data_IF_113187385847
#
_entry.id   IF_113187385847
#
_cell.length_a   1.000
_cell.length_b   1.000
_cell.length_c   1.000
_cell.angle_alpha   90.00
_cell.angle_beta   90.00
_cell.angle_gamma   90.00
#
_symmetry.space_group_name_H-M   'P 1'
#
loop_
_entity.id
_entity.type
_entity.pdbx_description
1 polymer ?
#
# COMPACT_ATOMS: atom_id res chain seq x y z
N UNK A 1 -4.31 7.11 -22.10
CA UNK A 1 -5.00 6.81 -21.58
C UNK A 1 -4.66 7.15 -20.02
N UNK A 2 -5.57 7.33 -19.02
CA UNK A 2 -5.07 7.83 -17.27
C UNK A 2 -4.73 6.13 -17.64
N UNK A 3 -3.77 6.21 -16.22
CA UNK A 3 -3.13 5.22 -15.89
C UNK A 3 -4.32 4.33 -14.83
N UNK A 4 -4.73 3.06 -15.12
CA UNK A 4 -5.43 2.45 -13.86
C UNK A 4 -5.09 1.87 -12.81
N UNK A 5 -3.78 1.76 -12.91
CA UNK A 5 -2.89 1.14 -11.70
C UNK A 5 -2.26 2.35 -10.71
N UNK A 6 -2.29 2.21 -9.92
CA UNK A 6 -1.99 3.65 -9.06
C UNK A 6 -1.00 2.82 -7.58
N UNK A 7 0.11 2.85 -7.20
CA UNK A 7 0.39 2.52 -6.03
C UNK A 7 0.24 3.57 -4.57
N UNK A 8 0.34 3.13 -3.97
CA UNK A 8 -0.01 3.76 -2.30
C UNK A 8 0.73 3.05 -1.84
N UNK A 9 1.70 3.96 -1.63
CA UNK A 9 2.60 4.03 -0.27
C UNK A 9 2.83 4.95 1.11
N UNK A 10 3.42 5.33 2.10
CA UNK A 10 3.51 6.27 2.98
C UNK A 10 4.73 6.38 3.53
N UNK A 11 5.07 7.04 4.23
CA UNK A 11 6.42 7.78 5.24
C UNK A 11 6.73 6.33 6.50
N UNK A 12 5.55 5.40 6.59
CA UNK A 12 5.96 4.52 7.45
C UNK A 12 5.42 3.32 7.51
N UNK A 13 5.31 2.10 8.33
CA UNK A 13 4.27 1.37 8.83
C UNK A 13 3.24 1.95 9.03
N UNK A 14 2.91 2.83 10.34
CA UNK A 14 2.30 3.44 10.80
C UNK A 14 1.12 4.56 10.41
N UNK A 15 1.95 5.10 8.61
CA UNK A 15 1.15 6.49 8.58
C UNK A 15 -0.31 5.88 8.05
N UNK A 16 -1.16 4.83 8.58
CA UNK A 16 -2.47 4.61 7.61
C UNK A 16 -2.88 3.99 6.51
N UNK A 17 -1.87 3.69 5.45
CA UNK A 17 -1.77 3.27 4.20
C UNK A 17 -3.52 2.51 4.13
N UNK A 18 -3.21 1.48 5.15
CA UNK A 18 -4.93 0.80 4.40
C UNK A 18 -6.21 1.27 4.81
N UNK A 19 -5.90 2.20 6.00
CA UNK A 19 -7.41 2.97 6.03
C UNK A 19 -7.70 4.00 4.91
N UNK A 20 -6.67 4.95 4.72
CA UNK A 20 -6.56 5.87 3.44
C UNK A 20 -6.83 4.94 2.02
N UNK A 21 -6.34 3.64 1.77
CA UNK A 21 -6.23 2.80 0.15
C UNK A 21 -7.67 2.54 0.67
N UNK A 22 -8.62 2.05 1.70
CA UNK A 22 -9.63 1.58 1.37
C UNK A 22 -11.03 2.95 1.50
N UNK A 23 -10.58 4.17 2.36
CA UNK A 23 -11.54 4.65 2.20
C UNK A 23 -11.61 5.95 0.77
N UNK A 24 -10.03 5.99 -0.43
CA UNK A 24 -10.04 6.32 -1.05
C UNK A 24 -10.73 5.34 -2.70
N UNK A 25 -10.59 3.86 -1.94
CA UNK A 25 -11.46 3.22 -2.64
C UNK A 25 -12.96 3.12 -2.47
N UNK A 26 -13.27 3.51 -1.71
CA UNK A 26 -14.75 3.53 -1.36
C UNK A 26 -15.66 4.84 -1.93
N UNK A 27 -14.41 5.84 -1.74
CA UNK A 27 -15.22 7.72 -2.28
C UNK A 27 -14.61 6.92 -3.57
N UNK A 28 -14.21 6.10 -4.57
CA UNK A 28 -13.67 6.33 -6.01
C UNK A 28 -15.22 5.56 -6.61
N UNK A 29 -15.72 4.25 -5.07
CA UNK A 29 -16.36 3.62 -5.68
C UNK A 29 -17.98 4.38 -5.97
N UNK A 30 -18.28 5.18 -4.58
CA UNK A 30 -19.61 6.17 -4.56
C UNK A 30 -19.46 7.00 -5.84
N UNK A 31 -18.59 7.50 -6.34
CA UNK A 31 -17.90 8.43 -7.44
C UNK A 31 -18.51 7.48 -8.95
N UNK A 32 -19.07 6.08 -9.19
CA UNK A 32 -19.29 5.27 -10.12
C UNK A 32 -18.35 4.48 -11.01
N UNK A 33 -17.46 4.17 -10.07
CA UNK A 33 -15.84 3.57 -10.85
C UNK A 33 -16.08 2.31 -10.01
N UNK A 34 -15.54 1.48 -10.86
CA UNK A 34 -15.38 -0.02 -10.14
C UNK A 34 -13.80 0.00 -9.87
N UNK A 35 -13.52 -0.54 -8.53
CA UNK A 35 -12.16 -0.03 -8.03
C UNK A 35 -12.17 -1.39 -6.90
N UNK A 36 -10.79 -1.99 -7.06
CA UNK A 36 -10.05 -3.00 -6.19
C UNK A 36 -9.23 -2.45 -5.85
N UNK A 37 -8.98 -2.96 -4.44
CA UNK A 37 -7.51 -2.82 -3.45
C UNK A 37 -6.59 -4.23 -3.47
N UNK A 38 -5.66 -4.12 -3.98
CA UNK A 38 -4.72 -5.13 -3.69
C UNK A 38 -3.38 -4.79 -2.48
N UNK A 39 -3.14 -5.97 -1.75
CA UNK A 39 -2.27 -5.83 -1.65
C UNK A 39 -0.69 -5.98 -1.64
N UNK A 40 0.53 -5.13 -1.72
CA UNK A 40 1.32 -5.90 -2.88
C UNK A 40 2.05 -6.65 -2.46
N UNK A 41 2.54 -6.80 -1.04
CA UNK A 41 2.89 -7.95 -0.16
C UNK A 41 2.62 -8.22 0.95
N UNK A 42 1.66 -9.22 1.84
CA UNK A 42 1.20 -9.05 2.75
C UNK A 42 2.34 -10.12 4.07
N UNK A 43 3.31 -9.24 4.72
CA UNK A 43 3.92 -9.91 6.16
C UNK A 43 2.85 -10.46 7.17
N UNK A 44 3.69 -11.12 8.04
CA UNK A 44 3.06 -11.80 9.52
C UNK A 44 1.50 -12.11 9.40
N UNK A 45 1.21 -12.70 8.29
CA UNK A 45 -0.07 -13.58 7.86
C UNK A 45 -0.18 -14.80 7.47
N UNK A 46 -0.85 -15.90 7.23
CA UNK A 46 -0.96 -16.86 6.45
C UNK A 46 -2.32 -17.25 6.08
N UNK A 47 -2.39 -17.48 5.09
CA UNK A 47 -3.64 -17.87 3.95
C UNK A 47 -4.64 -16.35 3.45
N UNK A 48 -4.09 -15.45 4.48
CA UNK A 48 -5.10 -13.84 3.78
C UNK A 48 -3.89 -12.83 4.41
N UNK A 49 -5.30 -11.84 4.08
CA UNK A 49 -4.04 -10.41 4.42
C UNK A 49 -5.02 -9.43 5.50
N UNK A 50 -4.52 -9.06 5.79
CA UNK A 50 -5.60 -8.09 7.48
C UNK A 50 -6.00 -6.98 6.28
N UNK A 51 -4.81 -6.73 5.92
CA UNK A 51 -5.22 -5.47 5.15
C UNK A 51 -6.01 -5.46 4.40
N UNK A 52 -6.48 -6.42 3.29
CA UNK A 52 -7.14 -6.65 2.82
C UNK A 52 -8.88 -7.09 3.42
N UNK A 53 -8.56 -7.59 4.36
CA UNK A 53 -9.88 -7.59 5.44
C UNK A 53 -10.29 -6.45 6.13
N UNK A 54 -9.26 -5.38 6.58
CA UNK A 54 -9.73 -3.75 6.49
C UNK A 54 -10.20 -3.60 5.47
N UNK A 55 -9.85 -3.52 4.11
CA UNK A 55 -10.28 -2.71 2.95
C UNK A 55 -11.92 -3.42 2.86
N UNK A 56 -11.77 -4.27 2.57
CA UNK A 56 -13.33 -5.37 2.72
C UNK A 56 -14.35 -4.34 3.73
N UNK A 57 -13.87 -4.42 5.15
CA UNK A 57 -14.92 -3.70 6.19
C UNK A 57 -14.66 -2.56 6.09
N UNK A 58 -14.30 -1.79 5.42
CA UNK A 58 -14.71 -0.09 5.27
C UNK A 58 -15.01 0.37 3.76
N UNK A 59 -14.69 -0.48 2.80
CA UNK A 59 -15.80 -0.12 1.63
C UNK A 59 -17.51 -1.20 1.72
N UNK A 60 -17.30 -2.24 2.94
CA UNK A 60 -18.62 -2.83 3.34
C UNK A 60 -19.17 -4.02 1.90
N UNK A 61 -18.21 -4.13 1.07
CA UNK A 61 -17.93 -5.20 -0.04
C UNK A 61 -18.25 -6.60 0.52
N UNK A 62 -18.03 -7.04 1.56
CA UNK A 62 -17.33 -8.29 2.30
C UNK A 62 -16.34 -8.83 1.45
N UNK A 63 -15.57 -10.27 1.37
CA UNK A 63 -14.86 -10.66 0.31
C UNK A 63 -15.60 -11.05 -1.07
N UNK A 64 -14.29 -10.97 -1.71
CA UNK A 64 -14.47 -10.61 -3.29
C UNK A 64 -14.11 -11.87 -4.00
N UNK A 65 -14.97 -12.51 -5.24
CA UNK A 65 -14.13 -13.44 -5.93
C UNK A 65 -12.49 -13.33 -5.83
N UNK A 66 -12.31 -12.23 -6.73
CA UNK A 66 -10.58 -11.88 -6.63
C UNK A 66 -9.99 -12.26 -5.25
N UNK A 67 -10.29 -12.01 -4.23
CA UNK A 67 -9.73 -12.60 -2.79
C UNK A 67 -9.73 -14.01 -2.60
N UNK A 68 -10.79 -14.33 -2.77
CA UNK A 68 -10.66 -16.09 -2.95
C UNK A 68 -9.55 -16.52 -4.30
N UNK A 69 -9.71 -16.23 -5.56
CA UNK A 69 -8.68 -16.08 -6.40
C UNK A 69 -6.89 -16.22 -5.71
N UNK A 70 -7.01 -15.13 -4.98
CA UNK A 70 -5.93 -15.01 -4.39
C UNK A 70 -5.18 -13.57 -5.14
N UNK A 71 -5.75 -12.92 -6.30
CA UNK A 71 -5.42 -11.98 -6.86
C UNK A 71 -4.78 -10.38 -6.35
N UNK A 72 -5.78 -10.43 -4.97
CA UNK A 72 -5.99 -9.16 -4.28
C UNK A 72 -4.65 -9.41 -3.22
N UNK A 73 -4.12 -10.80 -3.03
CA UNK A 73 -2.88 -10.74 -2.41
C UNK A 73 -2.11 -11.73 -2.37
N UNK A 74 -1.65 -11.68 -4.06
CA UNK A 74 -0.49 -12.21 -4.27
C UNK A 74 0.36 -12.98 -3.55
N UNK A 75 1.32 -11.95 -2.71
CA UNK A 75 2.28 -12.68 -1.95
C UNK A 75 1.65 -12.41 -0.67
N UNK A 76 2.05 -14.18 0.05
CA UNK A 76 1.86 -13.30 1.76
C UNK A 76 3.18 -14.40 2.47
N UNK A 77 3.55 -13.96 3.24
CA UNK A 77 4.97 -14.34 4.12
C UNK A 77 4.14 -14.67 5.64
N UNK A 78 4.92 -15.51 6.21
CA UNK A 78 4.22 -15.69 7.41
C UNK A 78 5.44 -15.04 8.69
N UNK A 79 6.04 -14.34 8.42
CA UNK A 79 6.85 -13.88 9.64
C UNK A 79 6.25 -11.88 9.37
N UNK A 80 6.04 -11.31 10.61
CA UNK A 80 6.18 -9.42 10.81
C UNK A 80 6.97 -8.91 10.55
N UNK A 81 7.79 -9.01 9.49
CA UNK A 81 9.11 -8.41 9.04
C UNK A 81 8.83 -7.81 7.32
N UNK A 82 9.69 -6.98 7.12
CA UNK A 82 10.19 -6.43 5.76
C UNK A 82 10.23 -8.07 4.71
N UNK A 83 9.96 -7.26 3.45
CA UNK A 83 9.44 -8.56 2.56
C UNK A 83 10.75 -8.81 2.77
N UNK A 84 11.69 -8.79 2.45
CA UNK A 84 13.25 -9.24 1.74
C UNK A 84 13.77 -10.20 3.24
N UNK A 85 13.01 -10.54 4.38
CA UNK A 85 13.54 -11.03 5.56
C UNK A 85 12.16 -11.99 5.95
N UNK A 86 11.33 -11.64 5.74
CA UNK A 86 10.21 -12.48 5.40
C UNK A 86 10.26 -13.86 4.47
N UNK A 87 10.77 -13.51 3.36
CA UNK A 87 11.24 -14.20 2.12
C UNK A 87 12.53 -15.38 2.47
N UNK A 88 13.10 -14.88 3.36
CA UNK A 88 14.01 -15.96 3.96
C UNK A 88 13.83 -16.43 4.68
N UNK A 89 13.26 -16.51 5.78
CA UNK A 89 12.12 -16.81 6.21
C UNK A 89 11.45 -18.01 5.92
N UNK A 90 10.82 -17.71 5.47
CA UNK A 90 9.32 -18.45 4.74
C UNK A 90 10.57 -19.32 3.18
N UNK A 91 11.84 -18.93 3.57
CA UNK A 91 12.62 -19.87 2.48
C UNK A 91 11.98 -20.36 1.26
N UNK A 92 11.09 -18.95 0.18
CA UNK A 92 10.90 -18.69 -0.68
C UNK A 92 11.59 -17.47 -1.70
N UNK A 93 11.60 -17.18 -2.89
CA UNK A 93 11.84 -15.46 -3.38
C UNK A 93 9.93 -15.04 -3.19
N UNK A 94 10.43 -13.64 -3.12
CA UNK A 94 9.19 -12.65 -3.72
C UNK A 94 8.67 -13.21 -5.11
N UNK A 95 7.90 -13.95 -5.92
CA UNK A 95 7.72 -13.78 -7.36
C UNK A 95 7.04 -12.22 -7.79
N UNK A 96 7.70 -11.92 -8.24
CA UNK A 96 6.77 -10.20 -8.96
C UNK A 96 6.02 -10.33 -10.13
N UNK A 97 6.66 -11.67 -10.77
CA UNK A 97 5.76 -12.12 -12.23
C UNK A 97 4.40 -12.71 -11.47
N UNK A 98 4.17 -13.53 -10.50
CA UNK A 98 2.52 -13.47 -9.70
C UNK A 98 1.93 -11.82 -9.36
N UNK A 99 3.00 -11.35 -8.77
CA UNK A 99 2.17 -10.41 -8.37
C UNK A 99 1.97 -9.37 -9.77
N UNK A 100 2.49 -9.05 -10.81
CA UNK A 100 2.31 -8.69 -11.70
C UNK A 100 0.80 -9.22 -12.61
N UNK A 101 1.17 -10.32 -12.74
CA UNK A 101 0.40 -11.22 -13.51
C UNK A 101 -1.98 -10.53 -12.73
N UNK A 102 -1.57 -10.89 -11.23
CA UNK A 102 -2.47 -10.53 -10.67
C UNK A 102 -2.94 -9.47 -11.17
N UNK A 103 -2.05 -8.08 -10.74
CA UNK A 103 -2.56 -6.74 -10.71
C UNK A 103 -2.84 -6.40 -12.04
N UNK A 104 -2.29 -6.75 -13.32
CA UNK A 104 -3.13 -6.60 -14.48
C UNK A 104 -4.23 -7.73 -14.74
N UNK A 105 -4.93 -8.60 -14.15
CA UNK A 105 -5.88 -9.19 -14.39
C UNK A 105 -7.02 -8.50 -13.65
N UNK A 106 -6.64 -7.90 -12.13
CA UNK A 106 -7.36 -6.65 -11.95
C UNK A 106 -8.02 -5.47 -12.52
N UNK A 107 -6.51 -5.40 -13.38
CA UNK A 107 -6.89 -3.91 -14.06
C UNK A 107 -7.39 -3.99 -15.62
N UNK A 108 -8.19 -5.69 -15.65
CA UNK A 108 -8.71 -5.86 -16.82
C UNK A 108 -10.03 -5.90 -16.39
N UNK A 109 -10.76 -5.98 -15.03
CA UNK A 109 -11.70 -6.40 -14.42
C UNK A 109 -12.09 -4.86 -14.19
N UNK A 110 -11.80 -4.07 -13.54
CA UNK A 110 -11.44 -3.12 -13.06
C UNK A 110 -11.37 -1.35 -13.11
N UNK A 111 -12.09 -0.59 -13.22
CA UNK A 111 -11.54 1.19 -13.51
C UNK A 111 -10.26 1.48 -13.09
N UNK A 112 -10.14 0.66 -11.47
CA UNK A 112 -9.09 1.77 -11.17
C UNK A 112 -8.66 0.09 -9.99
N UNK A 113 -7.25 0.28 -10.00
CA UNK A 113 -6.55 -0.88 -8.94
C UNK A 113 -5.74 0.28 -7.77
N UNK A 114 -6.03 0.23 -6.71
CA UNK A 114 -5.06 0.84 -5.86
C UNK A 114 -4.32 -0.22 -5.33
N UNK A 115 -3.22 -0.20 -5.01
CA UNK A 115 -2.16 -1.38 -5.32
C UNK A 115 -1.24 -1.13 -3.59
N UNK A 116 -1.79 -1.47 -2.81
CA UNK A 116 -0.82 -0.96 -1.08
C UNK A 116 0.29 -1.83 -0.85
N UNK A 117 1.34 -0.95 -0.74
CA UNK A 117 2.62 -1.22 -0.20
C UNK A 117 2.83 -1.87 1.09
N UNK A 118 4.04 -2.61 1.51
CA UNK A 118 4.63 -2.93 2.77
C UNK A 118 5.39 -1.55 3.34
N UNK A 119 5.27 -0.98 4.48
CA UNK A 119 6.01 -0.23 4.74
C UNK A 119 6.39 1.21 4.47
N UNK A 120 7.12 1.78 4.27
CA UNK A 120 7.67 3.12 3.30
C UNK A 120 8.57 2.83 2.31
N UNK A 121 8.47 4.03 1.28
CA UNK A 121 9.12 3.68 0.41
C UNK A 121 10.39 2.93 0.18
N UNK A 122 11.27 3.17 0.59
CA UNK A 122 13.06 2.29 0.67
C UNK A 122 12.96 0.87 1.56
N UNK A 123 12.05 0.59 1.65
CA UNK A 123 11.32 -1.04 2.02
C UNK A 123 11.84 -1.52 0.99
N UNK A 124 12.97 -2.60 1.41
CA UNK A 124 13.80 -3.65 0.78
C UNK A 124 12.87 -4.73 0.70
N UNK A 125 13.02 -5.10 -0.77
CA UNK A 125 11.88 -6.14 -1.55
C UNK A 125 13.28 -7.91 -1.85
N UNK A 126 14.36 -7.08 -1.91
CA UNK A 126 15.90 -7.79 -2.41
C UNK A 126 16.58 -7.19 -1.40
N UNK A 127 17.74 -7.41 -1.49
CA UNK A 127 18.89 -7.13 -0.88
C UNK A 127 19.12 -5.60 -2.22
N UNK A 128 19.35 -5.75 -2.78
CA UNK A 128 19.53 -4.50 -3.91
C UNK A 128 18.00 -3.74 -4.53
N UNK A 129 17.17 -4.29 -4.16
CA UNK A 129 16.08 -3.89 -4.89
C UNK A 129 14.82 -3.38 -3.45
N UNK A 130 14.48 -2.13 -4.00
CA UNK A 130 13.57 -1.38 -2.87
C UNK A 130 11.75 -1.44 -3.82
N UNK A 131 10.77 -1.21 -2.17
CA UNK A 131 9.89 -0.67 -2.82
C UNK A 131 9.32 0.55 -3.68
N UNK A 132 10.88 1.71 -3.76
CA UNK A 132 10.47 2.56 -4.87
C UNK A 132 11.10 2.26 -6.04
N UNK A 133 12.22 1.50 -6.31
CA UNK A 133 12.75 1.00 -7.48
C UNK A 133 11.40 0.18 -8.25
N UNK A 134 10.61 -0.56 -7.66
CA UNK A 134 9.52 -0.98 -8.10
C UNK A 134 8.39 -0.38 -8.97
N UNK A 135 8.23 0.84 -7.97
CA UNK A 135 7.34 1.39 -8.51
C UNK A 135 7.65 2.48 -9.89
N UNK A 136 9.01 3.09 -9.92
CA UNK A 136 9.72 3.56 -10.85
C UNK A 136 9.89 2.93 -11.97
N UNK A 137 10.01 1.68 -12.31
CA UNK A 137 10.07 0.66 -13.06
C UNK A 137 8.76 0.51 -13.52
N UNK A 138 7.88 -0.02 -13.04
CA UNK A 138 6.35 -0.46 -13.42
C UNK A 138 5.96 1.41 -14.12
N UNK A 139 6.81 2.53 -14.03
CA UNK A 139 5.89 3.73 -13.99
C UNK A 139 4.59 4.00 -13.51
N UNK A 140 3.84 3.30 -12.49
CA UNK A 140 2.90 3.51 -11.33
C UNK A 140 2.98 4.98 -10.96
N UNK A 141 1.78 5.64 -11.54
CA UNK A 141 1.53 6.97 -10.14
C UNK A 141 1.00 6.27 -9.19
N UNK A 142 1.88 7.50 -7.74
CA UNK A 142 2.29 7.27 -6.31
C UNK A 142 1.19 7.88 -6.31
N UNK A 143 0.27 7.69 -5.17
CA UNK A 143 -0.97 8.37 -3.71
C UNK A 143 0.26 7.45 -2.71
N UNK A 144 0.90 9.00 -1.94
CA UNK A 144 1.53 8.82 -1.14
C UNK A 144 0.32 9.32 0.77
N UNK A 145 1.23 8.60 1.48
CA UNK A 145 0.06 8.86 2.79
C UNK A 145 1.10 9.61 3.61
N UNK A 146 1.11 10.56 4.05
CA UNK A 146 1.61 10.74 5.37
C UNK A 146 0.33 11.16 6.85
N UNK A 147 1.09 11.50 7.27
CA UNK A 147 0.24 11.85 9.01
C UNK A 147 0.83 12.79 9.40
N UNK A 148 0.21 13.28 10.69
CA UNK A 148 0.35 14.24 11.35
C UNK A 148 1.07 13.91 12.85
N UNK A 149 1.68 12.86 12.85
CA UNK A 149 2.57 12.34 13.80
C UNK A 149 3.92 13.08 13.85
N UNK A 150 4.25 13.09 15.13
CA UNK A 150 5.81 14.02 15.30
C UNK A 150 7.11 13.27 14.56
N UNK A 151 8.01 14.17 13.81
CA UNK A 151 8.86 13.38 12.93
C UNK A 151 7.96 13.39 11.56
N UNK A 152 6.72 12.98 10.86
CA UNK A 152 6.46 13.28 9.56
C UNK A 152 6.47 13.67 8.86
N UNK A 153 6.49 15.66 9.23
CA UNK A 153 7.28 16.34 8.78
C UNK A 153 8.90 15.83 7.80
N UNK A 154 9.86 15.72 8.54
CA UNK A 154 11.19 14.69 8.03
C UNK A 154 10.87 13.96 7.16
N UNK A 155 9.99 12.73 7.85
CA UNK A 155 10.46 11.48 6.82
C UNK A 155 9.19 12.01 5.21
N UNK A 156 8.55 13.12 5.40
CA UNK A 156 7.58 13.18 4.03
C UNK A 156 8.46 13.78 3.37
N UNK A 157 9.51 14.73 3.63
CA UNK A 157 10.44 15.73 2.92
C UNK A 157 11.50 14.89 1.95
N UNK A 158 11.76 13.85 3.05
CA UNK A 158 12.76 12.79 2.67
C UNK A 158 12.29 12.12 1.85
N UNK A 159 11.14 11.48 1.61
CA UNK A 159 9.86 10.89 0.63
C UNK A 159 10.09 11.51 -0.17
N UNK A 160 10.25 12.45 -0.31
CA UNK A 160 9.86 13.39 -1.74
C UNK A 160 10.87 13.89 -2.42
N UNK A 161 11.87 13.60 -1.54
CA UNK A 161 13.40 13.59 -2.49
C UNK A 161 13.27 12.22 -2.99
N UNK A 162 13.01 11.24 -2.23
CA UNK A 162 13.45 10.17 -3.13
C UNK A 162 12.64 9.52 -4.19
N UNK A 163 11.61 10.26 -4.31
CA UNK A 163 10.16 10.33 -5.18
C UNK A 163 11.02 11.08 -6.79
N UNK A 164 11.28 12.50 -6.67
CA UNK A 164 11.83 13.16 -7.06
C UNK A 164 12.95 12.81 -7.91
N UNK A 165 13.96 12.19 -7.22
CA UNK A 165 15.07 11.28 -7.87
C UNK A 165 14.98 10.59 -8.51
N UNK A 166 14.27 9.53 -8.59
CA UNK A 166 13.69 8.33 -9.31
C UNK A 166 13.05 8.57 -10.70
N UNK A 167 12.45 9.88 -10.67
CA UNK A 167 11.30 10.40 -11.58
C UNK A 167 9.68 10.00 -11.55
N UNK A 168 9.62 9.59 -10.48
CA UNK A 168 8.19 9.06 -10.02
C UNK A 168 6.99 10.25 -9.87
N UNK A 169 5.88 9.62 -10.60
CA UNK A 169 4.86 10.59 -11.09
C UNK A 169 4.03 10.22 -9.50
N UNK A 170 3.94 11.47 -8.57
CA UNK A 170 3.32 12.05 -7.12
C UNK A 170 2.31 12.35 -8.11
N UNK A 171 0.67 11.67 -7.55
CA UNK A 171 -0.25 11.97 -8.15
C UNK A 171 -1.00 12.23 -6.69
N UNK A 172 -1.34 11.90 -5.91
CA UNK A 172 -1.91 12.64 -4.76
C UNK A 172 -1.02 12.66 -3.44
N UNK A 173 -1.15 13.37 -2.50
CA UNK A 173 -0.94 13.12 -0.70
C UNK A 173 -1.97 13.09 -0.61
N UNK A 174 -1.99 12.08 0.20
CA UNK A 174 -3.06 11.93 1.75
C UNK A 174 -2.47 12.31 3.05
N UNK A 175 -3.36 12.67 3.66
CA UNK A 175 -2.82 13.44 5.08
C UNK A 175 -4.01 12.66 6.24
N UNK A 176 -3.12 12.26 6.11
CA UNK A 176 -3.99 11.17 7.60
C UNK A 176 -4.19 11.90 9.07
N UNK A 177 -5.25 12.00 9.27
CA UNK A 177 -5.65 13.24 10.43
C UNK A 177 -5.67 12.54 11.85
N UNK A 178 -5.68 10.88 11.51
CA UNK A 178 -5.88 10.52 12.59
C UNK A 178 -5.04 10.55 13.55
N UNK A 179 -5.71 10.69 14.88
CA UNK A 179 -4.68 11.23 15.84
C UNK A 179 -3.53 9.94 16.29
N UNK A 180 -2.32 10.41 16.44
CA UNK A 180 -1.85 9.57 17.77
C UNK A 180 -1.94 9.65 18.83
N UNK A 181 -2.88 8.35 19.69
CA UNK A 181 -3.12 8.14 20.70
C UNK A 181 -2.12 9.10 22.43
N UNK A 182 -0.97 9.38 21.59
CA UNK A 182 0.12 10.26 22.48
C UNK A 182 -0.28 11.17 22.07
N UNK A 183 -0.31 11.95 21.16
CA UNK A 183 -0.59 13.51 20.90
C UNK A 183 -2.01 13.63 21.98
N UNK A 184 -3.07 13.18 21.96
CA UNK A 184 -4.23 13.37 22.58
C UNK A 184 -3.73 13.74 24.32
N UNK A 185 -3.30 13.31 24.65
CA UNK A 185 -2.77 13.41 26.14
C UNK A 185 -1.88 14.70 26.66
N UNK A 186 -1.70 15.73 25.51
CA UNK A 186 -0.50 16.85 25.39
C UNK A 186 -1.38 17.79 25.51
N UNK A 187 -2.86 17.68 25.63
CA UNK A 187 -3.90 18.78 24.96
C UNK A 187 -5.35 18.81 26.51
N UNK A 188 -4.73 18.10 27.18
CA UNK A 188 -5.77 17.91 28.33
C UNK A 188 -5.17 18.14 29.57
N UNK A 189 -4.09 19.44 29.53
CA UNK A 189 -3.35 20.01 30.92
C UNK A 189 -3.19 21.27 30.60
N UNK A 190 -4.50 21.90 30.40
CA UNK A 190 -4.31 23.70 30.97
C UNK A 190 -5.85 24.04 31.44
#
# INVERSE_FOLDING_TARGET
>A
MRPNIYFVSGIDTDAGKSYCTAWLSRELAQNGKRVITQKFIQTGNTGHSEDIDLHRRITGTGYLPEDEEGLTMPEIFSYPCSPHLASRIDRRPIDFGKIERATQELARRYDIVLVEGAGGLMVPLTEEYLTIDYIAEKKCPLIFVTSGKLGSINHTLLSFEAIKNRGITLDTVLYNLYPDRKSTRLNSSH
#
